data_IF_186422748429
#
_entry.id   IF_186422748429
#
_cell.length_a   1.000
_cell.length_b   1.000
_cell.length_c   1.000
_cell.angle_alpha   90.00
_cell.angle_beta   90.00
_cell.angle_gamma   90.00
#
_symmetry.space_group_name_H-M   'P 1'
#
loop_
_entity.id
_entity.type
_entity.pdbx_description
1 polymer ?
#
# COMPACT_ATOMS: atom_id res chain seq x y z
N UNK A 1 -16.77 -19.19 -3.71
CA UNK A 1 -17.08 -18.24 -1.92
C UNK A 1 -17.33 -17.35 -2.75
N UNK A 2 -18.30 -17.19 -1.82
CA UNK A 2 -19.11 -15.98 -2.10
C UNK A 2 -18.49 -14.43 -2.79
N UNK A 3 -18.62 -13.74 -3.75
CA UNK A 3 -17.28 -12.89 -3.84
C UNK A 3 -17.54 -11.35 -3.12
N UNK A 4 -19.08 -11.47 -2.01
CA UNK A 4 -19.65 -10.46 -1.39
C UNK A 4 -18.43 -10.73 0.12
N UNK A 5 -18.11 -11.97 0.46
CA UNK A 5 -17.24 -12.23 1.58
C UNK A 5 -15.39 -11.69 1.53
N UNK A 6 -15.11 -12.01 -0.08
CA UNK A 6 -13.93 -11.60 -0.25
C UNK A 6 -14.02 -10.32 -0.26
N UNK A 7 -14.60 -9.39 -0.52
CA UNK A 7 -14.69 -7.80 -1.07
C UNK A 7 -14.98 -7.33 0.56
N UNK A 8 -15.97 -7.85 1.51
CA UNK A 8 -15.84 -7.76 2.37
C UNK A 8 -14.48 -7.56 3.65
N UNK A 9 -13.37 -8.83 3.21
CA UNK A 9 -12.38 -8.77 3.61
C UNK A 9 -11.40 -7.90 3.29
N UNK A 10 -11.37 -8.06 2.25
CA UNK A 10 -10.31 -6.58 1.56
C UNK A 10 -10.78 -5.58 2.10
N UNK A 11 -12.01 -5.26 2.18
CA UNK A 11 -12.56 -3.37 3.17
C UNK A 11 -11.89 -3.64 4.20
N UNK A 12 -12.50 -4.87 5.03
CA UNK A 12 -11.86 -4.62 6.66
C UNK A 12 -10.36 -4.73 7.09
N UNK A 13 -9.30 -5.48 5.69
CA UNK A 13 -8.21 -5.69 5.63
C UNK A 13 -7.50 -4.13 5.32
N UNK A 14 -8.38 -3.46 4.67
CA UNK A 14 -8.14 -2.03 4.42
C UNK A 14 -8.20 -1.39 5.57
N UNK A 15 -9.13 -1.21 6.03
CA UNK A 15 -9.36 0.03 7.31
C UNK A 15 -8.38 -0.78 8.42
N UNK A 16 -8.22 -1.50 8.62
CA UNK A 16 -7.52 -2.58 9.79
C UNK A 16 -6.04 -1.96 9.44
N UNK A 17 -5.04 -2.37 8.31
CA UNK A 17 -4.22 -1.84 7.72
C UNK A 17 -4.08 -0.01 7.90
N UNK A 18 -4.88 0.95 7.71
CA UNK A 18 -4.73 1.90 7.71
C UNK A 18 -4.72 2.64 9.25
N UNK A 19 -5.75 2.19 10.35
CA UNK A 19 -5.68 2.08 11.33
C UNK A 19 -3.76 1.72 12.15
N UNK A 20 -3.45 0.83 11.92
CA UNK A 20 -2.85 0.09 12.30
C UNK A 20 -1.54 0.96 11.94
N UNK A 21 -1.89 1.73 10.70
CA UNK A 21 -0.60 2.79 10.01
C UNK A 21 -0.93 4.08 10.97
N UNK A 22 -1.86 4.24 11.29
CA UNK A 22 -2.01 5.61 12.01
C UNK A 22 -1.36 5.85 12.89
N UNK A 23 -1.44 4.20 14.25
CA UNK A 23 -1.09 3.81 15.79
C UNK A 23 0.96 4.32 15.37
N UNK A 24 0.92 3.46 14.41
CA UNK A 24 2.52 3.13 13.92
C UNK A 24 3.14 4.13 13.71
N UNK A 25 2.62 5.49 12.93
CA UNK A 25 3.40 6.05 12.25
C UNK A 25 4.70 7.18 13.18
N UNK A 26 3.73 7.49 14.13
CA UNK A 26 4.01 8.34 15.25
C UNK A 26 5.36 7.99 15.83
N UNK A 27 5.47 6.42 16.16
CA UNK A 27 6.16 5.76 16.91
C UNK A 27 7.98 4.94 16.26
N UNK A 28 7.53 4.55 15.14
CA UNK A 28 8.43 3.91 13.93
C UNK A 28 9.39 4.60 13.24
N UNK A 29 8.70 5.99 13.27
CA UNK A 29 9.28 7.41 12.18
C UNK A 29 8.91 7.16 10.41
N UNK A 30 9.10 7.91 9.91
CA UNK A 30 8.66 7.92 8.38
C UNK A 30 9.16 7.49 7.51
N UNK A 31 10.35 7.64 7.78
CA UNK A 31 11.27 6.76 6.81
C UNK A 31 11.49 5.33 6.82
N UNK A 32 11.76 4.77 8.33
CA UNK A 32 11.69 3.76 8.65
C UNK A 32 10.48 2.34 8.29
N UNK A 33 9.32 2.99 8.17
CA UNK A 33 8.17 2.21 7.72
C UNK A 33 7.66 2.38 6.07
N UNK A 34 7.92 3.34 5.85
CA UNK A 34 8.35 3.01 4.32
C UNK A 34 9.07 1.95 3.27
N UNK A 35 10.32 2.06 4.41
CA UNK A 35 10.94 1.04 3.77
C UNK A 35 10.49 -0.90 4.34
N UNK A 36 9.98 -0.95 5.42
CA UNK A 36 9.45 -2.03 6.04
C UNK A 36 7.99 -1.88 4.69
N UNK A 37 7.12 -1.59 4.84
CA UNK A 37 6.29 -1.77 3.45
C UNK A 37 7.18 -2.00 2.27
N UNK A 38 7.75 -1.66 1.77
CA UNK A 38 8.47 -1.70 0.54
C UNK A 38 8.82 -3.37 0.41
N UNK A 39 9.44 -3.87 1.53
CA UNK A 39 10.27 -5.07 2.06
C UNK A 39 8.86 -5.89 2.09
N UNK A 40 7.77 -5.39 3.20
CA UNK A 40 6.58 -6.56 3.05
C UNK A 40 5.60 -6.74 1.57
N UNK A 41 5.50 -5.51 0.82
CA UNK A 41 5.26 -5.78 -0.42
C UNK A 41 5.72 -6.83 -1.66
N UNK A 42 7.05 -6.50 -1.06
CA UNK A 42 8.42 -7.27 -2.37
C UNK A 42 7.91 -8.82 -1.94
N UNK A 43 8.20 -9.18 -0.79
CA UNK A 43 7.46 -10.76 -0.15
C UNK A 43 6.20 -11.20 -0.54
N UNK A 44 5.60 -10.16 -0.37
CA UNK A 44 3.88 -10.39 -0.98
C UNK A 44 3.75 -10.78 -2.48
N UNK A 45 4.21 -10.07 -3.42
CA UNK A 45 4.96 -10.32 -4.52
C UNK A 45 5.09 -11.71 -4.66
N UNK A 46 6.94 -11.99 -4.11
CA UNK A 46 7.38 -13.89 -4.39
C UNK A 46 6.24 -14.61 -4.10
N UNK A 47 5.62 -14.36 -2.76
CA UNK A 47 4.40 -15.33 -2.63
C UNK A 47 3.34 -15.41 -3.60
N UNK A 48 2.95 -14.67 -4.21
CA UNK A 48 2.13 -14.42 -5.26
C UNK A 48 2.56 -14.96 -6.60
N UNK A 49 4.11 -14.78 -7.25
CA UNK A 49 4.63 -15.48 -8.20
C UNK A 49 5.04 -17.45 -7.78
N UNK A 50 5.22 -17.45 -6.70
CA UNK A 50 5.09 -18.91 -6.32
C UNK A 50 3.87 -19.10 -6.18
N UNK A 51 2.66 -19.29 -6.01
CA UNK A 51 1.34 -19.50 -5.87
C UNK A 51 1.06 -19.56 -7.43
N UNK A 52 1.20 -18.71 -8.47
CA UNK A 52 0.93 -18.86 -9.43
C UNK A 52 1.91 -19.77 -10.44
N UNK A 53 3.30 -19.98 -9.80
CA UNK A 53 4.41 -21.22 -10.73
C UNK A 53 3.74 -22.21 -10.13
N UNK A 54 3.37 -22.70 -9.07
CA UNK A 54 2.66 -23.79 -8.43
C UNK A 54 1.54 -24.64 -8.60
N UNK A 55 0.88 -23.48 -9.43
CA UNK A 55 -0.61 -24.48 -9.18
C UNK A 55 -1.10 -24.19 -7.92
N UNK A 56 -0.59 -23.76 -6.84
CA UNK A 56 -1.46 -23.79 -6.05
C UNK A 56 -2.56 -22.90 -5.50
N UNK A 57 -3.15 -23.99 -4.48
CA UNK A 57 -4.43 -23.24 -4.01
C UNK A 57 -5.01 -21.77 -4.13
N UNK A 58 -6.25 -21.47 -4.80
CA UNK A 58 -6.65 -20.34 -5.34
C UNK A 58 -6.49 -19.34 -3.63
N UNK A 59 -6.46 -20.27 -2.25
CA UNK A 59 -6.36 -19.44 -0.89
C UNK A 59 -5.14 -19.09 -1.00
N UNK A 60 -3.91 -19.33 -1.36
CA UNK A 60 -2.40 -19.29 -0.95
C UNK A 60 -2.27 -17.44 -2.01
N UNK A 61 -3.17 -17.35 -3.27
CA UNK A 61 -3.47 -16.43 -3.81
C UNK A 61 -4.03 -15.43 -3.51
N UNK A 62 -5.08 -15.46 -3.08
CA UNK A 62 -5.90 -14.47 -1.67
C UNK A 62 -5.65 -14.42 -0.49
N UNK A 63 -4.43 -14.86 -0.24
CA UNK A 63 -3.93 -14.39 1.11
C UNK A 63 -2.67 -13.59 0.86
N UNK A 64 -1.70 -14.02 -0.16
CA UNK A 64 -0.97 -13.14 -0.71
C UNK A 64 -0.94 -11.72 -0.69
N UNK A 65 -2.70 -11.68 -1.33
CA UNK A 65 -3.13 -10.56 -2.01
C UNK A 65 -3.25 -9.63 -0.98
N UNK A 66 -4.28 -9.89 -0.24
CA UNK A 66 -4.48 -9.50 1.63
C UNK A 66 -3.41 -9.42 2.12
N UNK A 67 -2.11 -9.84 2.42
CA UNK A 67 -1.11 -9.22 2.49
C UNK A 67 -0.46 -8.20 1.91
N UNK A 68 -0.50 -8.19 1.38
CA UNK A 68 0.03 -6.90 -0.18
C UNK A 68 -0.81 -5.42 0.20
N UNK A 69 -1.94 -6.21 0.06
CA UNK A 69 -2.52 -4.78 0.56
C UNK A 69 -2.85 -4.03 1.79
N UNK A 70 -2.41 -5.14 2.86
CA UNK A 70 -2.20 -4.69 4.26
C UNK A 70 -0.80 -3.70 4.39
N UNK A 71 0.62 -4.32 3.59
CA UNK A 71 1.10 -3.65 3.37
C UNK A 71 1.51 -2.32 2.58
N UNK A 72 1.10 -2.15 1.62
CA UNK A 72 -0.08 -1.03 0.86
C UNK A 72 -0.24 0.36 1.65
N UNK A 73 -1.08 -0.32 2.05
CA UNK A 73 -2.41 0.72 3.06
C UNK A 73 -1.79 1.22 4.52
N UNK A 74 -0.56 0.30 5.11
CA UNK A 74 0.52 0.42 5.83
C UNK A 74 1.66 1.40 5.59
N UNK A 75 2.10 1.69 4.26
CA UNK A 75 3.38 2.54 3.84
C UNK A 75 2.52 3.73 2.68
N UNK A 76 2.36 3.11 1.40
CA UNK A 76 2.61 3.86 0.52
C UNK A 76 1.37 4.80 0.75
N UNK A 77 -0.05 4.12 0.74
CA UNK A 77 -1.41 5.21 0.92
C UNK A 77 -1.47 6.53 1.39
N UNK A 78 -0.84 6.07 2.52
CA UNK A 78 -0.38 7.50 3.55
C UNK A 78 1.06 8.41 3.15
N UNK A 79 1.46 7.80 3.35
CA UNK A 79 3.07 8.36 3.48
C UNK A 79 3.94 9.18 2.50
N UNK A 80 3.45 8.54 1.35
CA UNK A 80 4.16 9.31 -0.12
C UNK A 80 3.49 10.18 -0.12
N UNK A 81 2.30 11.35 0.65
CA UNK A 81 1.59 12.21 0.18
C UNK A 81 2.25 13.14 1.66
N UNK A 82 2.63 12.90 2.82
CA UNK A 82 2.66 13.21 4.08
C UNK A 82 4.60 13.59 3.58
N UNK A 83 5.34 12.38 3.45
CA UNK A 83 7.26 12.55 2.96
C UNK A 83 7.18 13.81 2.17
N UNK A 84 6.34 13.66 0.89
CA UNK A 84 6.21 14.98 -0.13
C UNK A 84 6.31 16.07 0.59
N UNK A 85 4.96 16.48 0.83
CA UNK A 85 4.54 17.64 1.78
C UNK A 85 5.92 18.52 2.89
N UNK A 86 7.02 17.33 3.15
CA UNK A 86 7.68 17.57 4.12
C UNK A 86 9.09 18.00 3.51
N UNK A 87 9.62 17.43 2.42
CA UNK A 87 10.39 18.53 1.91
C UNK A 87 10.49 19.06 1.16
N UNK A 88 9.03 19.71 0.88
CA UNK A 88 8.91 20.40 -0.26
C UNK A 88 8.37 22.04 0.77
N UNK A 89 9.50 22.93 0.30
CA UNK A 89 9.43 24.56 1.10
C UNK A 89 7.85 25.06 0.99
N UNK A 90 7.24 25.42 2.03
CA UNK A 90 5.90 26.47 1.86
C UNK A 90 5.60 27.20 0.59
N UNK A 91 6.57 27.96 0.06
CA UNK A 91 5.48 28.54 -1.00
C UNK A 91 5.73 27.41 -2.37
N UNK A 92 5.96 26.46 -2.60
CA UNK A 92 6.36 25.76 -3.63
C UNK A 92 5.53 24.25 -3.21
N UNK A 93 5.06 23.84 -1.89
CA UNK A 93 4.32 22.97 -1.84
C UNK A 93 2.94 22.41 -2.29
N UNK A 94 2.16 23.21 -2.39
CA UNK A 94 1.08 23.39 -2.78
C UNK A 94 1.69 22.58 -4.62
N UNK A 95 1.87 23.62 -5.35
CA UNK A 95 1.80 22.60 -6.21
C UNK A 95 2.99 21.58 -6.74
N UNK A 96 4.03 21.09 -5.71
CA UNK A 96 4.72 19.88 -5.92
C UNK A 96 3.39 19.15 -5.55
N UNK A 97 2.78 18.69 -4.13
CA UNK A 97 1.85 18.39 -4.02
C UNK A 97 0.94 17.44 -5.58
N UNK A 98 0.04 18.95 -5.85
CA UNK A 98 -0.57 19.11 -7.29
C UNK A 98 0.09 17.96 -8.44
N UNK A 99 1.50 18.29 -8.83
CA UNK A 99 1.79 17.69 -9.79
C UNK A 99 2.03 16.08 -9.58
N UNK A 100 2.27 15.46 -8.26
CA UNK A 100 2.27 14.25 -7.48
C UNK A 100 1.34 13.58 -8.08
N UNK A 101 -0.02 14.08 -7.73
CA UNK A 101 -1.48 13.77 -8.02
C UNK A 101 -1.47 13.53 -9.76
N UNK A 102 -1.32 14.45 -10.48
CA UNK A 102 -1.55 14.81 -11.55
C UNK A 102 -0.51 13.93 -12.38
N UNK A 103 0.73 13.27 -11.92
CA UNK A 103 1.52 12.60 -12.01
C UNK A 103 0.71 10.64 -12.14
N UNK A 104 0.78 10.56 -10.69
CA UNK A 104 -0.59 9.38 -10.24
C UNK A 104 -1.68 8.99 -11.35
N UNK A 105 -2.33 9.92 -11.46
CA UNK A 105 -3.28 9.29 -11.83
C UNK A 105 -2.97 9.52 -13.75
N UNK A 106 -2.25 9.76 -13.78
CA UNK A 106 -1.30 10.20 -15.47
C UNK A 106 -0.75 8.41 -15.48
N UNK A 107 -0.26 7.96 -14.58
CA UNK A 107 0.20 6.21 -14.29
C UNK A 107 -1.39 5.63 -14.56
N UNK A 108 -1.63 6.02 -13.03
CA UNK A 108 -3.04 5.12 -13.03
C UNK A 108 -3.80 4.87 -14.37
N UNK A 109 -3.60 5.43 -15.26
CA UNK A 109 -4.76 5.67 -16.72
C UNK A 109 -4.09 4.50 -17.60
N UNK A 110 -2.76 4.26 -17.87
CA UNK A 110 -1.91 3.68 -18.61
C UNK A 110 -1.86 2.21 -17.92
N UNK A 111 -2.00 2.33 -16.65
CA UNK A 111 -2.24 0.63 -16.10
C UNK A 111 -3.39 -0.34 -16.32
#
# INVERSE_FOLDING_TARGET
>A
EDPLMANVAVGGVKFGGVLIALLLIDVVGRRRMLLVGTVGIVASYIGLIVAFAGQLLCGLAFASMLSFILFWDLSWAGLMLVVASEVLPQPIRAIGVGLIYSIYNIVSFFQ
#
